data_IF_381684374696
#
_entry.id   IF_381684374696
#
_cell.length_a   1.000
_cell.length_b   1.000
_cell.length_c   1.000
_cell.angle_alpha   90.00
_cell.angle_beta   90.00
_cell.angle_gamma   90.00
#
_symmetry.space_group_name_H-M   'P 1'
#
loop_
_entity.id
_entity.type
_entity.pdbx_description
1 polymer ?
#
# COMPACT_ATOMS: atom_id res chain seq x y z
N UNK A 1 25.16 26.35 1.22
CA UNK A 1 25.17 25.49 0.02
C UNK A 1 23.43 25.50 0.39
N UNK A 2 22.89 26.53 -0.77
CA UNK A 2 21.33 26.67 -0.35
C UNK A 2 20.75 25.07 -1.14
N UNK A 3 20.06 24.25 -0.14
CA UNK A 3 19.11 23.00 -0.33
C UNK A 3 17.88 23.34 -1.13
N UNK A 4 18.05 23.63 -2.50
CA UNK A 4 16.93 23.24 -3.37
C UNK A 4 15.50 22.96 -2.51
N UNK A 5 14.87 23.72 -2.37
CA UNK A 5 13.59 23.25 -1.62
C UNK A 5 13.03 22.12 -3.09
N UNK A 6 13.15 20.85 -2.88
CA UNK A 6 12.25 19.38 -3.09
C UNK A 6 11.05 19.87 -3.60
N UNK A 7 10.93 19.80 -5.04
CA UNK A 7 9.75 19.78 -5.47
C UNK A 7 9.17 18.69 -5.47
N UNK A 8 7.67 18.50 -5.21
CA UNK A 8 6.96 17.34 -5.84
C UNK A 8 7.49 16.52 -7.40
N UNK A 9 8.06 17.47 -8.32
CA UNK A 9 8.08 16.30 -9.20
C UNK A 9 9.27 16.02 -9.70
N UNK A 10 10.58 16.66 -8.61
CA UNK A 10 11.80 16.37 -8.62
C UNK A 10 12.10 14.85 -7.96
N UNK A 11 11.07 15.17 -6.49
CA UNK A 11 11.28 13.54 -5.76
C UNK A 11 10.58 12.60 -7.07
N UNK A 12 9.70 12.91 -7.59
CA UNK A 12 8.65 12.06 -8.65
C UNK A 12 9.85 11.56 -9.34
N UNK A 13 10.65 12.19 -10.19
CA UNK A 13 12.48 12.23 -11.24
C UNK A 13 13.03 10.93 -10.36
N UNK A 14 13.59 11.55 -9.21
CA UNK A 14 14.64 10.84 -7.97
C UNK A 14 13.93 9.67 -7.91
N UNK A 15 12.61 9.07 -7.43
CA UNK A 15 12.10 7.67 -7.20
C UNK A 15 12.04 7.19 -8.55
N UNK A 16 11.54 7.78 -9.32
CA UNK A 16 11.73 6.93 -10.84
C UNK A 16 13.14 6.48 -11.52
N UNK A 17 13.95 7.26 -11.11
CA UNK A 17 15.72 6.93 -11.29
C UNK A 17 15.92 5.79 -10.42
N UNK A 18 15.34 5.68 -9.36
CA UNK A 18 15.63 4.70 -8.24
C UNK A 18 15.40 3.68 -8.66
N UNK A 19 13.94 3.35 -8.84
CA UNK A 19 13.36 2.66 -9.60
C UNK A 19 13.57 2.08 -10.67
N UNK A 20 14.52 2.34 -11.41
CA UNK A 20 14.78 1.68 -12.66
C UNK A 20 16.41 1.13 -12.68
N UNK A 21 17.32 1.35 -11.81
CA UNK A 21 18.67 0.93 -11.24
C UNK A 21 18.15 -0.77 -11.22
N UNK A 22 19.78 -1.59 -11.14
CA UNK A 22 19.52 -2.33 -11.31
C UNK A 22 19.69 -3.05 -9.17
N UNK A 23 19.93 -2.01 -8.81
CA UNK A 23 20.35 -2.27 -7.48
C UNK A 23 18.76 -1.89 -6.62
N UNK A 24 17.78 -1.22 -7.07
CA UNK A 24 16.48 -1.31 -6.71
C UNK A 24 15.62 -2.81 -7.51
N UNK A 25 16.22 -3.38 -8.73
CA UNK A 25 15.32 -4.97 -8.89
C UNK A 25 16.19 -5.79 -8.04
N UNK A 26 17.25 -5.57 -7.81
CA UNK A 26 17.49 -6.98 -6.74
C UNK A 26 17.06 -6.35 -5.10
N UNK A 27 16.52 -5.60 -4.90
CA UNK A 27 15.80 -5.13 -3.97
C UNK A 27 14.48 -5.98 -3.46
N UNK A 28 13.97 -5.74 -5.30
CA UNK A 28 12.61 -6.05 -5.73
C UNK A 28 12.45 -7.71 -6.23
N UNK A 29 13.37 -8.34 -6.36
CA UNK A 29 13.48 -9.66 -7.05
C UNK A 29 13.99 -10.50 -5.77
N UNK A 30 15.02 -10.06 -5.07
CA UNK A 30 14.68 -10.66 -3.36
C UNK A 30 13.52 -11.36 -3.01
N UNK A 31 12.18 -10.61 -3.32
CA UNK A 31 11.13 -11.12 -2.80
C UNK A 31 10.60 -12.30 -3.93
N UNK A 32 10.76 -12.62 -4.58
CA UNK A 32 10.49 -13.97 -5.26
C UNK A 32 10.86 -14.92 -4.45
N UNK A 33 12.05 -14.80 -4.27
CA UNK A 33 12.50 -15.63 -3.18
C UNK A 33 11.64 -16.03 -1.63
N UNK A 34 10.47 -14.93 -1.38
CA UNK A 34 9.90 -15.06 0.16
C UNK A 34 8.81 -14.67 -0.54
N UNK A 35 7.90 -14.39 -1.52
CA UNK A 35 6.32 -14.08 -2.08
C UNK A 35 5.54 -15.44 -1.81
N UNK A 36 4.85 -15.63 -1.41
CA UNK A 36 3.78 -17.25 -1.70
C UNK A 36 3.24 -16.38 -2.72
N UNK A 37 3.01 -17.38 -4.07
CA UNK A 37 3.19 -16.93 -5.55
C UNK A 37 1.55 -16.72 -5.55
N UNK A 38 1.07 -15.52 -6.65
CA UNK A 38 -0.23 -15.21 -6.74
C UNK A 38 -1.07 -16.04 -7.81
N UNK A 39 -2.15 -16.38 -7.21
CA UNK A 39 -2.82 -17.48 -7.18
C UNK A 39 -3.57 -16.99 -8.92
N UNK A 40 -3.19 -17.49 -10.06
CA UNK A 40 -3.81 -16.86 -11.29
C UNK A 40 -5.44 -17.59 -11.76
N UNK A 41 -6.26 -16.57 -11.06
CA UNK A 41 -7.43 -16.35 -11.67
C UNK A 41 -7.51 -16.77 -13.22
N UNK A 42 -8.22 -18.39 -13.58
CA UNK A 42 -8.48 -18.73 -14.78
C UNK A 42 -10.00 -17.74 -15.30
N UNK A 43 -9.74 -17.16 -16.31
CA UNK A 43 -11.35 -16.27 -17.14
C UNK A 43 -11.63 -18.07 -17.23
N UNK A 44 -13.37 -18.05 -16.78
CA UNK A 44 -14.05 -19.00 -17.42
C UNK A 44 -15.15 -18.02 -18.54
N UNK A 45 -14.78 -18.97 -19.54
CA UNK A 45 -15.37 -18.74 -20.81
C UNK A 45 -16.49 -19.23 -21.04
N UNK A 46 -17.84 -18.75 -21.59
CA UNK A 46 -18.67 -19.98 -22.47
C UNK A 46 -20.11 -20.50 -21.11
N UNK A 47 -21.24 -20.20 -21.38
CA UNK A 47 -22.01 -19.61 -23.05
C UNK A 47 -23.43 -19.66 -22.24
N UNK A 48 -24.04 -19.22 -23.35
CA UNK A 48 -25.84 -18.56 -22.72
C UNK A 48 -26.42 -20.59 -22.59
N UNK A 49 -27.54 -20.62 -21.83
CA UNK A 49 -28.50 -21.00 -22.90
C UNK A 49 -30.15 -20.88 -21.89
N UNK A 50 -31.46 -21.25 -22.28
CA UNK A 50 -32.42 -20.71 -21.50
C UNK A 50 -33.60 -22.07 -21.35
N UNK A 51 -34.36 -21.23 -19.96
CA UNK A 51 -35.25 -21.66 -19.62
C UNK A 51 -36.26 -22.58 -20.56
N UNK A 52 -37.68 -23.32 -20.54
CA UNK A 52 -38.37 -23.78 -19.23
C UNK A 52 -39.15 -25.19 -19.92
N UNK A 53 -40.26 -25.45 -18.67
CA UNK A 53 -40.25 -26.90 -18.28
C UNK A 53 -41.18 -28.02 -18.79
N UNK A 54 -41.38 -29.40 -18.61
CA UNK A 54 -43.00 -29.93 -17.97
C UNK A 54 -42.24 -31.42 -16.87
N UNK A 55 -43.68 -31.54 -16.75
CA UNK A 55 -43.57 -32.45 -15.69
C UNK A 55 -44.58 -33.53 -16.09
N UNK A 56 -45.16 -34.93 -15.85
CA UNK A 56 -44.88 -35.64 -14.72
C UNK A 56 -44.94 -37.44 -14.53
N UNK A 57 -44.58 -38.39 -13.91
CA UNK A 57 -45.44 -39.46 -13.60
C UNK A 57 -44.34 -39.98 -12.49
N UNK A 58 -44.88 -40.34 -11.37
CA UNK A 58 -44.54 -41.26 -9.95
C UNK A 58 -44.93 -42.90 -10.04
N UNK A 59 -44.39 -43.77 -9.53
CA UNK A 59 -44.36 -43.66 -8.24
C UNK A 59 -43.19 -44.35 -7.35
N UNK A 60 -42.99 -45.24 -5.62
CA UNK A 60 -42.65 -44.28 -4.92
C UNK A 60 -41.27 -44.89 -4.47
N UNK A 61 -41.25 -44.67 -3.16
CA UNK A 61 -39.85 -45.27 -2.40
C UNK A 61 -38.73 -44.71 -2.08
N UNK A 62 -38.08 -44.15 -1.03
CA UNK A 62 -38.08 -43.98 0.35
C UNK A 62 -37.55 -42.55 0.77
N UNK A 63 -38.67 -42.10 1.95
CA UNK A 63 -38.33 -40.77 2.71
C UNK A 63 -36.81 -41.03 3.48
N UNK A 64 -35.86 -40.75 3.34
CA UNK A 64 -35.14 -40.30 4.53
C UNK A 64 -34.60 -38.45 4.31
N UNK A 65 -34.95 -38.16 5.68
CA UNK A 65 -35.09 -36.36 5.66
C UNK A 65 -33.71 -35.59 5.03
N UNK A 66 -34.18 -34.44 4.89
CA UNK A 66 -33.51 -33.48 4.01
C UNK A 66 -32.87 -32.98 5.52
N UNK A 67 -31.88 -32.38 5.70
CA UNK A 67 -31.30 -30.92 5.22
C UNK A 67 -29.88 -30.46 5.34
N UNK A 68 -29.65 -29.03 5.03
CA UNK A 68 -29.58 -28.13 3.69
C UNK A 68 -28.07 -27.72 3.42
N UNK A 69 -27.90 -26.80 2.34
CA UNK A 69 -26.94 -25.47 2.65
C UNK A 69 -25.16 -26.40 2.53
N UNK A 70 -24.71 -25.66 1.40
CA UNK A 70 -23.94 -24.85 0.85
C UNK A 70 -22.91 -24.93 -0.09
N UNK A 71 -23.89 -24.14 -1.24
CA UNK A 71 -23.03 -23.33 -2.62
C UNK A 71 -22.20 -22.10 -1.74
N UNK A 72 -21.31 -22.14 -1.87
CA UNK A 72 -20.72 -20.70 -1.56
C UNK A 72 -19.64 -21.14 -0.31
N UNK A 73 -18.39 -21.89 -0.48
CA UNK A 73 -17.04 -21.69 0.25
C UNK A 73 -15.95 -21.60 -0.85
N UNK A 74 -15.61 -20.48 -0.98
CA UNK A 74 -14.60 -20.17 -1.66
C UNK A 74 -13.39 -20.46 -0.66
N UNK A 75 -12.33 -21.59 -0.91
CA UNK A 75 -11.65 -22.18 -0.16
C UNK A 75 -11.32 -21.45 0.65
N UNK A 76 -11.51 -21.43 1.88
CA UNK A 76 -10.42 -21.32 3.24
C UNK A 76 -9.63 -22.37 2.94
N UNK A 77 -8.25 -21.64 3.13
CA UNK A 77 -7.26 -22.19 3.25
C UNK A 77 -7.21 -23.27 4.20
N UNK A 78 -7.08 -24.83 3.77
CA UNK A 78 -7.25 -25.56 4.62
C UNK A 78 -6.93 -25.44 5.65
N UNK A 79 -6.94 -25.10 7.02
CA UNK A 79 -6.15 -25.16 8.29
C UNK A 79 -5.04 -26.46 8.62
N UNK A 80 -5.44 -27.33 8.00
CA UNK A 80 -4.90 -28.44 7.80
C UNK A 80 -3.21 -28.58 7.19
N UNK A 81 -3.55 -28.01 5.92
CA UNK A 81 -1.83 -27.36 5.29
C UNK A 81 -0.89 -26.27 6.42
N UNK A 82 -1.69 -25.64 7.06
CA UNK A 82 -1.09 -24.89 8.12
C UNK A 82 -0.37 -25.43 9.27
N UNK A 83 -1.09 -27.44 9.79
CA UNK A 83 -0.60 -27.89 10.36
C UNK A 83 0.92 -28.52 9.97
N UNK A 84 1.35 -28.30 8.72
CA UNK A 84 2.40 -29.20 7.96
C UNK A 84 3.17 -28.13 7.82
N UNK A 85 2.91 -26.27 7.68
CA UNK A 85 4.52 -25.83 8.52
C UNK A 85 4.91 -25.93 9.42
N UNK A 86 6.30 -25.18 9.48
CA UNK A 86 7.01 -25.04 10.78
C UNK A 86 6.65 -24.29 11.59
N UNK A 87 5.94 -24.36 12.43
CA UNK A 87 6.03 -22.94 13.52
C UNK A 87 6.95 -22.26 13.53
N UNK A 88 7.98 -22.13 13.19
CA UNK A 88 8.82 -20.51 12.96
C UNK A 88 9.20 -20.36 11.84
N UNK A 89 8.55 -20.59 10.59
CA UNK A 89 8.09 -20.27 9.16
C UNK A 89 6.42 -19.98 9.31
N UNK A 90 5.59 -20.45 10.01
CA UNK A 90 4.15 -20.00 10.61
C UNK A 90 4.06 -18.66 11.18
N UNK A 91 4.94 -18.46 12.08
CA UNK A 91 5.36 -17.34 13.06
C UNK A 91 6.23 -16.16 12.29
N UNK A 92 7.40 -16.51 11.21
CA UNK A 92 7.84 -16.03 10.47
C UNK A 92 6.69 -14.88 9.86
N UNK A 93 5.98 -15.61 8.91
CA UNK A 93 5.14 -15.26 7.82
C UNK A 93 3.81 -14.70 8.68
N UNK A 94 3.36 -14.58 9.66
CA UNK A 94 2.40 -14.03 10.47
C UNK A 94 3.25 -12.66 10.85
N UNK A 95 4.41 -12.40 11.52
CA UNK A 95 5.05 -11.39 12.00
C UNK A 95 5.33 -10.55 10.81
N UNK A 96 5.84 -11.26 10.14
CA UNK A 96 6.02 -10.52 8.14
C UNK A 96 4.49 -10.04 7.36
N UNK A 97 3.56 -10.83 8.00
CA UNK A 97 1.80 -10.39 7.47
C UNK A 97 1.23 -9.28 8.34
N UNK A 98 1.98 -9.05 9.71
CA UNK A 98 1.51 -7.97 10.63
C UNK A 98 1.35 -6.76 10.07
N UNK A 99 -0.06 -6.01 10.01
CA UNK A 99 0.32 -4.82 9.07
C UNK A 99 1.84 -4.25 10.14
N UNK A 100 2.32 -3.25 9.46
CA UNK A 100 3.31 -2.13 9.92
C UNK A 100 2.68 -1.59 11.07
N UNK A 101 3.55 -1.74 12.39
CA UNK A 101 2.86 -1.60 13.43
C UNK A 101 2.83 0.24 13.57
N UNK A 102 1.59 0.70 14.16
CA UNK A 102 1.13 1.99 13.72
C UNK A 102 2.47 2.57 14.42
N UNK A 103 2.99 3.63 14.01
CA UNK A 103 4.01 4.53 15.01
C UNK A 103 3.68 4.94 16.12
N UNK A 104 4.52 4.20 17.72
CA UNK A 104 4.62 4.86 18.78
C UNK A 104 4.96 6.20 18.69
N UNK A 105 3.90 6.84 19.62
CA UNK A 105 3.24 8.35 19.14
C UNK A 105 4.25 9.69 19.38
N UNK A 106 4.43 9.75 19.15
CA UNK A 106 4.87 11.80 18.90
C UNK A 106 3.53 11.98 18.26
N UNK A 107 2.58 12.80 18.63
CA UNK A 107 1.37 13.25 17.46
C UNK A 107 1.70 14.02 16.48
N UNK A 108 1.32 14.31 15.68
CA UNK A 108 1.71 15.25 14.92
C UNK A 108 1.60 16.09 15.13
N UNK A 109 2.43 17.27 15.21
CA UNK A 109 1.80 18.71 15.14
C UNK A 109 0.73 19.05 14.61
N UNK A 110 -0.78 19.73 15.50
CA UNK A 110 -2.01 19.25 14.83
C UNK A 110 -2.33 20.39 13.58
N UNK A 111 -3.62 20.79 13.96
CA UNK A 111 -4.43 21.76 12.33
C UNK A 111 -3.32 22.65 11.85
N UNK A 112 -2.92 23.50 13.17
CA UNK A 112 -1.76 24.78 13.17
C UNK A 112 -0.65 24.48 12.38
N UNK A 113 0.14 23.14 12.88
CA UNK A 113 1.56 22.22 12.61
C UNK A 113 1.08 22.05 11.22
N UNK A 114 0.18 21.50 10.87
CA UNK A 114 -0.23 21.05 9.13
C UNK A 114 -0.13 22.64 8.17
N UNK A 115 -0.14 23.72 8.65
CA UNK A 115 -0.13 24.93 7.73
C UNK A 115 0.92 25.81 7.86
N UNK A 116 2.43 25.27 8.98
CA UNK A 116 3.29 26.09 9.43
C UNK A 116 4.40 25.01 8.50
N UNK A 117 5.32 25.80 7.53
CA UNK A 117 6.62 25.41 6.99
C UNK A 117 7.29 24.46 7.11
N UNK A 118 7.25 23.37 6.58
CA UNK A 118 7.72 22.11 7.14
C UNK A 118 8.89 22.22 7.57
N UNK A 119 9.40 23.27 7.24
CA UNK A 119 11.36 23.58 7.77
C UNK A 119 11.29 23.72 9.26
N UNK A 120 10.02 24.40 9.70
CA UNK A 120 9.94 24.82 11.37
C UNK A 120 9.66 23.42 12.03
N UNK A 121 9.80 22.38 11.69
CA UNK A 121 9.41 20.89 12.17
C UNK A 121 11.11 20.04 12.26
N UNK A 122 12.06 20.27 11.62
CA UNK A 122 13.09 20.06 11.22
C UNK A 122 14.29 19.39 12.60
N UNK A 123 13.60 20.72 13.40
CA UNK A 123 14.26 20.66 14.93
C UNK A 123 13.88 18.99 15.06
N UNK A 124 12.87 18.47 15.44
CA UNK A 124 12.52 17.53 15.55
C UNK A 124 13.34 16.28 15.13
N UNK A 125 13.64 16.53 14.12
CA UNK A 125 14.98 15.08 13.68
C UNK A 125 16.07 14.90 14.58
N UNK A 126 16.68 15.91 15.49
CA UNK A 126 17.80 16.02 16.30
C UNK A 126 17.46 14.71 17.11
N UNK A 127 18.90 13.55 16.50
CA UNK A 127 18.73 12.14 17.33
C UNK A 127 17.74 11.28 16.92
N UNK A 128 16.80 11.38 15.83
CA UNK A 128 16.35 10.66 15.41
C UNK A 128 16.55 9.05 13.96
N UNK A 129 16.50 8.16 14.92
CA UNK A 129 16.99 6.86 13.73
C UNK A 129 16.52 6.66 12.58
N UNK A 130 17.26 6.41 11.57
CA UNK A 130 16.64 5.95 10.69
C UNK A 130 15.61 4.91 10.20
N UNK A 131 14.57 5.10 9.66
CA UNK A 131 13.42 3.92 9.19
C UNK A 131 13.68 3.85 8.07
N UNK A 132 12.75 2.30 8.16
CA UNK A 132 12.89 1.50 6.89
C UNK A 132 11.41 1.94 6.23
N UNK A 133 11.75 2.06 4.83
CA UNK A 133 10.38 2.60 3.99
C UNK A 133 9.31 2.80 4.15
N UNK A 134 8.87 0.92 4.77
CA UNK A 134 7.54 1.01 4.81
C UNK A 134 6.74 2.13 6.35
N UNK A 135 7.94 1.96 7.44
CA UNK A 135 7.56 3.26 8.36
C UNK A 135 7.19 4.29 8.21
N UNK A 136 8.08 4.55 7.05
CA UNK A 136 7.96 5.99 6.79
C UNK A 136 6.80 6.22 5.84
N UNK A 137 6.29 5.72 5.39
CA UNK A 137 5.04 5.80 4.22
C UNK A 137 3.93 5.54 5.56
N UNK A 138 4.29 4.72 6.66
CA UNK A 138 2.98 4.49 7.57
C UNK A 138 2.83 6.23 8.11
N UNK A 139 4.20 6.88 8.25
CA UNK A 139 4.10 8.41 8.44
C UNK A 139 3.35 9.52 7.37
N UNK A 140 4.08 8.96 6.57
CA UNK A 140 3.24 9.43 5.07
C UNK A 140 1.75 9.88 5.22
N UNK A 141 1.29 8.34 5.85
CA UNK A 141 -0.10 7.91 5.74
C UNK A 141 -0.88 8.46 6.76
N UNK A 142 -0.13 8.56 7.70
CA UNK A 142 -0.92 9.66 9.17
C UNK A 142 -1.34 11.12 8.48
N UNK A 143 -0.32 11.72 8.15
CA UNK A 143 0.04 13.11 7.28
C UNK A 143 -1.14 13.03 6.67
N UNK A 144 -1.29 12.65 5.98
CA UNK A 144 -2.85 11.88 4.75
C UNK A 144 -3.95 12.31 5.29
N UNK A 145 -4.10 11.11 6.38
CA UNK A 145 -5.27 11.29 6.98
C UNK A 145 -5.54 12.11 7.76
N UNK A 146 -4.70 13.04 8.43
CA UNK A 146 -4.74 14.26 9.32
C UNK A 146 -4.93 15.39 9.09
N UNK A 147 -4.12 15.69 8.35
CA UNK A 147 -3.86 17.13 7.80
C UNK A 147 -4.79 16.85 6.25
N UNK A 148 -4.43 15.99 5.55
CA UNK A 148 -5.63 16.05 4.49
C UNK A 148 -4.52 16.00 3.35
N UNK A 149 -5.32 15.13 2.33
CA UNK A 149 -4.68 15.22 0.85
C UNK A 149 -4.92 16.50 -0.07
N UNK A 150 -4.80 15.86 -0.84
CA UNK A 150 -4.51 16.86 -2.18
C UNK A 150 -4.06 16.77 -3.57
N UNK A 151 -5.07 16.87 -4.57
CA UNK A 151 -4.73 16.71 -5.68
C UNK A 151 -4.00 17.74 -6.61
N UNK A 152 -4.87 18.79 -6.40
CA UNK A 152 -4.37 20.23 -7.56
C UNK A 152 -4.87 21.24 -6.34
N UNK A 153 -4.32 22.23 -6.01
CA UNK A 153 -2.94 22.46 -7.46
C UNK A 153 -1.82 21.76 -7.21
N UNK A 154 -1.06 21.17 -7.92
CA UNK A 154 -0.01 20.38 -7.38
C UNK A 154 1.19 20.44 -6.41
N UNK A 155 1.19 20.56 -5.40
CA UNK A 155 2.13 21.50 -4.81
C UNK A 155 2.23 20.28 -3.78
N UNK A 156 3.58 20.71 -2.71
CA UNK A 156 4.09 19.65 -1.77
C UNK A 156 2.20 19.59 -0.73
N UNK A 157 2.13 20.98 -0.58
CA UNK A 157 1.41 21.60 0.27
C UNK A 157 0.16 22.84 -0.02
N UNK A 158 -0.91 22.47 0.48
CA UNK A 158 -1.48 23.89 0.04
C UNK A 158 -1.97 24.80 1.43
N UNK A 159 -2.74 26.07 0.92
CA UNK A 159 -2.92 26.93 2.69
C UNK A 159 -3.57 26.47 3.46
N UNK A 160 -4.24 25.34 3.35
CA UNK A 160 -5.13 24.32 4.16
C UNK A 160 -3.89 23.34 5.22
N UNK A 161 -2.90 22.84 4.81
CA UNK A 161 -1.95 22.16 5.16
C UNK A 161 -2.24 20.49 4.86
N UNK A 162 -2.92 20.94 3.39
CA UNK A 162 -3.21 19.17 2.83
C UNK A 162 -1.69 19.19 2.05
N UNK A 163 -1.70 17.62 1.81
CA UNK A 163 -0.49 16.90 1.50
C UNK A 163 -0.97 16.11 -0.25
N UNK A 164 -0.28 16.52 -0.84
CA UNK A 164 0.16 15.33 -2.54
C UNK A 164 0.89 14.19 -1.77
N UNK A 165 0.65 12.95 -2.04
CA UNK A 165 1.67 12.03 -1.66
C UNK A 165 2.81 11.85 -1.97
N UNK A 166 3.71 12.99 -2.60
CA UNK A 166 4.92 12.92 -2.60
C UNK A 166 5.25 14.23 -1.20
N UNK A 167 4.67 15.15 -1.27
CA UNK A 167 4.29 15.96 -0.01
C UNK A 167 4.02 15.16 1.55
N UNK A 168 3.46 14.23 1.52
CA UNK A 168 3.15 13.45 2.76
C UNK A 168 4.88 12.93 3.31
N UNK A 169 5.50 11.97 2.00
CA UNK A 169 6.95 11.87 2.36
C UNK A 169 7.61 12.65 2.76
N UNK A 170 7.90 13.92 1.90
CA UNK A 170 8.97 14.71 2.57
C UNK A 170 8.36 15.41 3.97
N UNK A 171 7.36 15.64 4.23
CA UNK A 171 6.80 16.03 5.13
C UNK A 171 7.34 15.13 6.46
N UNK A 172 7.02 13.89 6.41
CA UNK A 172 7.30 12.85 7.54
C UNK A 172 8.89 13.14 7.81
N UNK A 173 9.94 13.12 6.83
CA UNK A 173 11.01 12.81 6.71
C UNK A 173 11.26 14.12 7.26
N UNK A 174 11.02 15.38 7.19
CA UNK A 174 10.73 16.73 7.84
C UNK A 174 10.56 16.72 9.32
N UNK A 175 9.71 15.78 9.54
CA UNK A 175 9.37 15.98 11.26
C UNK A 175 10.25 14.57 12.05
N UNK A 176 11.43 14.14 11.27
CA UNK A 176 12.51 13.50 11.70
C UNK A 176 12.05 11.42 11.66
N UNK A 177 11.03 11.52 11.02
CA UNK A 177 11.27 9.88 10.29
C UNK A 177 11.87 9.46 9.26
N UNK A 178 13.31 8.82 9.47
CA UNK A 178 13.77 8.76 8.46
C UNK A 178 14.66 9.54 7.60
N UNK A 179 15.45 9.50 6.77
CA UNK A 179 16.69 10.21 5.96
C UNK A 179 15.88 10.61 4.46
N UNK A 180 16.69 11.77 3.48
CA UNK A 180 16.34 11.84 2.05
C UNK A 180 16.36 10.26 1.42
N UNK A 181 17.06 9.76 1.81
CA UNK A 181 17.28 8.15 1.01
C UNK A 181 16.26 7.16 1.26
N UNK A 182 15.80 7.13 2.60
CA UNK A 182 14.24 6.27 2.76
C UNK A 182 13.24 7.20 1.99
N UNK A 183 13.42 8.37 2.13
CA UNK A 183 11.94 8.94 0.97
C UNK A 183 12.07 8.72 -0.42
N UNK A 184 13.57 8.32 -0.81
CA UNK A 184 13.51 8.07 -2.44
C UNK A 184 13.48 6.54 -2.22
N UNK A 185 13.12 5.66 -1.29
CA UNK A 185 13.31 4.06 -1.37
C UNK A 185 11.98 4.01 -1.22
N UNK A 186 11.24 4.98 -0.38
CA UNK A 186 9.91 4.84 -0.30
C UNK A 186 9.34 5.34 -1.75
N UNK A 187 9.35 6.39 -2.16
CA UNK A 187 9.50 6.76 -3.49
C UNK A 187 9.04 5.66 -4.49
N UNK A 188 9.99 4.72 -4.64
CA UNK A 188 10.48 4.01 -5.35
C UNK A 188 9.82 2.57 -4.91
N UNK A 189 9.30 2.29 -3.63
CA UNK A 189 8.25 1.42 -3.81
C UNK A 189 6.58 1.99 -4.07
N UNK A 190 6.46 3.12 -4.27
CA UNK A 190 4.91 3.64 -4.68
C UNK A 190 5.06 3.41 -6.29
N UNK A 191 6.10 3.40 -6.68
CA UNK A 191 6.47 3.78 -8.33
C UNK A 191 5.87 2.03 -8.57
N UNK A 192 6.77 1.36 -7.61
CA UNK A 192 6.62 -0.55 -7.73
C UNK A 192 4.86 -1.05 -7.89
N UNK A 193 4.43 -0.51 -6.73
CA UNK A 193 2.92 -0.50 -6.49
C UNK A 193 2.22 -0.08 -7.92
N UNK A 194 2.14 0.71 -8.17
CA UNK A 194 1.86 1.82 -9.48
C UNK A 194 1.41 0.96 -10.36
N UNK A 195 3.11 0.46 -10.81
CA UNK A 195 3.35 0.16 -11.77
C UNK A 195 2.08 -1.65 -12.02
N UNK A 196 2.77 -2.33 -10.35
CA UNK A 196 1.17 -3.83 -10.45
C UNK A 196 -0.13 -3.12 -10.45
N UNK A 197 -0.22 -2.36 -10.54
CA UNK A 197 -1.71 -1.36 -10.63
C UNK A 197 -2.50 -1.63 -12.50
N UNK A 198 -1.02 -1.10 -12.85
CA UNK A 198 -1.09 -0.93 -14.22
C UNK A 198 -0.53 0.33 -14.91
N UNK A 199 -0.70 1.47 -13.51
CA UNK A 199 -0.22 2.89 -13.68
C UNK A 199 1.27 2.84 -14.28
N UNK A 200 1.50 3.20 -15.13
CA UNK A 200 2.62 3.49 -15.93
C UNK A 200 3.23 5.26 -16.17
N UNK A 201 2.81 6.05 -15.66
CA UNK A 201 3.30 7.25 -14.91
C UNK A 201 3.89 7.89 -13.76
N UNK A 202 4.49 8.48 -13.47
CA UNK A 202 4.80 9.08 -12.36
C UNK A 202 3.99 9.36 -11.38
N UNK A 203 4.42 9.19 -10.06
CA UNK A 203 3.16 9.61 -9.08
C UNK A 203 2.44 10.71 -8.90
N UNK A 204 3.39 12.16 -9.20
CA UNK A 204 2.27 12.94 -9.46
C UNK A 204 1.34 13.40 -10.17
N UNK A 205 2.19 12.68 -11.31
CA UNK A 205 0.54 12.49 -12.93
C UNK A 205 -0.29 11.65 -12.02
N UNK A 206 -0.12 10.54 -11.93
CA UNK A 206 -1.41 9.60 -10.71
C UNK A 206 -2.11 10.71 -9.75
N UNK A 207 -1.34 11.26 -8.92
CA UNK A 207 -2.47 12.33 -7.52
C UNK A 207 -2.79 13.15 -8.34
N UNK A 208 -2.21 13.70 -9.95
CA UNK A 208 -3.53 14.71 -10.26
C UNK A 208 -4.58 14.05 -11.32
N UNK A 209 -4.80 12.58 -11.22
CA UNK A 209 -5.39 12.34 -12.37
C UNK A 209 -6.77 12.58 -12.06
N UNK A 210 -7.76 13.29 -13.06
CA UNK A 210 -9.48 13.40 -12.69
C UNK A 210 -10.28 11.81 -11.81
N UNK A 211 -10.55 12.11 -10.87
CA UNK A 211 -11.57 11.52 -10.34
C UNK A 211 -10.76 10.91 -9.12
N UNK A 212 -9.97 11.03 -9.03
CA UNK A 212 -8.66 10.29 -7.83
C UNK A 212 -9.33 11.41 -6.41
N UNK A 213 -9.34 10.37 -5.45
CA UNK A 213 -10.00 11.06 -4.07
C UNK A 213 -8.99 10.72 -2.75
N UNK A 214 -9.47 11.33 -1.85
CA UNK A 214 -8.06 11.20 -0.95
C UNK A 214 -7.98 9.46 -0.45
N UNK A 215 -9.30 9.09 -0.43
CA UNK A 215 -9.03 7.20 -0.26
C UNK A 215 -8.18 6.65 -0.75
N UNK A 216 -8.26 6.77 -2.25
CA UNK A 216 -7.21 6.32 -3.12
C UNK A 216 -6.12 6.56 -2.86
N UNK A 217 -5.36 7.85 -2.32
CA UNK A 217 -3.79 7.65 -2.26
C UNK A 217 -3.75 7.44 -0.86
N UNK A 218 -4.96 7.13 0.47
CA UNK A 218 -4.40 6.24 1.03
C UNK A 218 -4.66 4.52 1.15
N UNK A 219 -5.57 3.94 0.12
CA UNK A 219 -5.83 2.93 -0.49
C UNK A 219 -4.08 2.54 -1.33
N UNK A 220 -3.31 3.58 -1.84
CA UNK A 220 -2.49 3.33 -2.12
C UNK A 220 -0.66 3.09 -1.28
N UNK A 221 -1.40 4.26 -0.26
CA UNK A 221 0.02 3.78 0.76
C UNK A 221 0.20 2.77 1.37
N UNK A 222 -1.29 2.43 1.43
CA UNK A 222 -1.45 1.23 2.20
C UNK A 222 -1.49 -0.34 2.04
N UNK A 223 -1.46 -0.62 0.39
CA UNK A 223 -0.57 -1.62 -0.43
C UNK A 223 0.82 -1.25 -0.44
N UNK A 224 1.37 0.25 -0.38
CA UNK A 224 2.56 0.04 -0.77
C UNK A 224 3.44 0.01 0.25
N UNK A 225 2.63 0.05 1.56
CA UNK A 225 3.37 -0.44 2.94
C UNK A 225 2.92 -1.97 3.47
N UNK A 226 1.69 -2.33 2.54
CA UNK A 226 2.16 -3.50 3.04
C UNK A 226 3.09 -4.40 2.07
N UNK A 227 2.96 -3.87 0.59
CA UNK A 227 4.28 -4.10 0.26
C UNK A 227 5.55 -4.54 0.66
N UNK A 228 6.11 -3.23 1.00
CA UNK A 228 7.41 -2.77 1.30
C UNK A 228 8.00 -4.03 2.45
N UNK A 229 6.95 -3.79 3.73
CA UNK A 229 6.65 -4.58 4.95
C UNK A 229 7.00 -6.38 4.61
N UNK A 230 6.37 -6.37 3.48
CA UNK A 230 6.70 -7.65 3.12
C UNK A 230 7.92 -8.38 2.20
N UNK A 231 8.86 -7.30 1.96
CA UNK A 231 10.23 -7.29 1.48
C UNK A 231 11.20 -7.21 2.40
N UNK A 232 10.91 -6.87 3.75
CA UNK A 232 11.35 -6.88 4.83
C UNK A 232 11.96 -4.82 4.88
N UNK A 233 11.29 -4.28 3.83
CA UNK A 233 11.47 -2.44 3.82
C UNK A 233 10.42 -1.85 4.76
#
# INVERSE_FOLDING_TARGET
MPTTALTPDELDIQAARLHDTDAWRQIVTGWDLTAPEPVRLVPDEHESQPSYPSHPLRPPHSLRPSDPQQRGQGKQADWRDLLSVPVDQLIADTVRALPAAAPRERPLPGRLGAVLPDRLHSWRRIGQPEVRPSTHLAHARQILTEWGWQSTPYRLRNARGARCVCGAMVTAHRLGYGSLDTVDRAGAWLITELRSQGWTGLIGPWNRQPGRTASDAVALIDATISRAARAGQ
#
